data_IF_166843930380
#
_entry.id   IF_166843930380
#
_cell.length_a   1.000
_cell.length_b   1.000
_cell.length_c   1.000
_cell.angle_alpha   90.00
_cell.angle_beta   90.00
_cell.angle_gamma   90.00
#
_symmetry.space_group_name_H-M   'P 1'
#
loop_
_entity.id
_entity.type
_entity.pdbx_description
1 polymer ?
#
# COMPACT_ATOMS: atom_id res chain seq x y z
N UNK A 1 -22.14 43.05 60.43
CA UNK A 1 -22.25 42.55 58.76
C UNK A 1 -20.62 42.09 58.57
N UNK A 2 -20.51 40.90 58.19
CA UNK A 2 -19.30 40.39 57.60
C UNK A 2 -19.27 39.80 56.56
N UNK A 3 -18.23 40.20 55.53
CA UNK A 3 -18.50 39.91 54.29
C UNK A 3 -17.17 38.68 54.09
N UNK A 4 -18.06 37.80 54.21
CA UNK A 4 -17.09 36.43 54.15
C UNK A 4 -16.50 35.74 52.16
N UNK A 5 -15.53 35.98 52.21
CA UNK A 5 -14.58 36.30 50.84
C UNK A 5 -13.95 34.61 50.99
N UNK A 6 -14.95 33.32 50.65
CA UNK A 6 -14.33 32.43 50.09
C UNK A 6 -13.93 32.13 48.32
N UNK A 7 -12.41 32.36 48.83
CA UNK A 7 -11.75 31.98 46.93
C UNK A 7 -11.76 30.81 46.81
N UNK A 8 -12.48 30.75 45.81
CA UNK A 8 -12.62 29.55 44.81
C UNK A 8 -11.17 29.01 44.02
N UNK A 9 -10.34 28.36 44.17
CA UNK A 9 -9.59 28.07 43.41
C UNK A 9 -9.42 27.53 42.11
N UNK A 10 -9.37 28.15 40.83
CA UNK A 10 -9.15 27.41 39.51
C UNK A 10 -8.18 26.46 39.69
N UNK A 11 -8.76 25.43 40.17
CA UNK A 11 -7.55 24.32 39.65
C UNK A 11 -7.24 23.75 38.27
N UNK A 12 -6.19 24.18 37.75
CA UNK A 12 -5.46 24.04 36.25
C UNK A 12 -5.32 22.95 35.78
N UNK A 13 -5.67 22.27 35.45
CA UNK A 13 -5.83 21.08 34.71
C UNK A 13 -5.10 21.06 34.16
N UNK A 14 -3.61 20.23 34.18
CA UNK A 14 -2.70 19.92 33.27
C UNK A 14 -2.81 19.50 32.12
N UNK A 15 -2.98 19.68 30.95
CA UNK A 15 -2.81 19.15 30.11
C UNK A 15 -2.44 17.36 30.13
N UNK A 16 -2.60 16.75 29.70
CA UNK A 16 -2.17 15.07 29.31
C UNK A 16 -0.95 15.43 28.75
N UNK A 17 -0.05 14.90 29.02
CA UNK A 17 1.45 14.64 28.58
C UNK A 17 0.76 14.12 26.92
N UNK A 18 1.78 14.80 26.27
CA UNK A 18 1.73 14.20 24.82
C UNK A 18 2.33 13.00 24.76
N UNK A 19 1.78 11.97 25.38
CA UNK A 19 1.90 10.46 24.19
C UNK A 19 3.23 10.89 23.45
N UNK A 20 4.24 10.24 24.05
CA UNK A 20 5.71 10.06 23.38
C UNK A 20 5.56 9.00 22.85
N UNK A 21 5.01 9.20 21.16
CA UNK A 21 5.11 7.78 19.92
C UNK A 21 6.11 7.12 19.95
N UNK A 22 5.84 5.58 20.52
CA UNK A 22 7.29 4.88 20.73
C UNK A 22 7.37 4.95 19.47
N UNK A 23 8.69 4.92 18.89
CA UNK A 23 9.56 5.17 17.81
C UNK A 23 9.75 3.45 17.42
N UNK A 24 9.34 3.10 16.26
CA UNK A 24 9.85 1.58 16.19
C UNK A 24 11.05 1.56 16.57
N UNK A 25 11.45 0.22 17.27
CA UNK A 25 12.87 -0.05 17.16
C UNK A 25 13.62 -0.44 16.00
N UNK A 26 12.95 -1.14 15.10
CA UNK A 26 13.72 -1.30 13.93
C UNK A 26 13.52 -0.70 12.63
N UNK A 27 14.31 0.08 12.12
CA UNK A 27 14.65 0.60 10.97
C UNK A 27 14.49 -0.55 9.69
N UNK A 28 13.83 0.76 8.71
CA UNK A 28 13.54 -0.30 7.69
C UNK A 28 13.47 0.93 6.69
N UNK A 29 13.23 0.64 5.25
CA UNK A 29 13.86 1.28 4.45
C UNK A 29 13.56 0.87 2.61
N UNK A 30 12.25 1.22 1.89
CA UNK A 30 12.41 0.43 0.74
C UNK A 30 12.28 1.98 -0.51
N UNK A 31 13.37 1.68 -1.39
CA UNK A 31 12.51 1.93 -2.86
C UNK A 31 12.16 0.64 -3.51
N UNK A 32 11.40 1.52 -4.33
CA UNK A 32 10.12 0.03 -5.10
C UNK A 32 10.04 0.85 -6.46
N UNK A 33 9.58 0.08 -6.98
CA UNK A 33 8.58 0.02 -8.35
C UNK A 33 7.64 -0.84 -7.75
N UNK A 34 5.99 -0.04 -8.08
CA UNK A 34 4.78 -0.25 -7.83
C UNK A 34 4.19 -0.41 -9.10
N UNK A 35 3.24 -1.26 -9.14
CA UNK A 35 2.15 -1.89 -10.28
C UNK A 35 0.93 -2.08 -9.39
N UNK A 36 0.09 -1.28 -9.04
CA UNK A 36 -0.90 -1.58 -8.32
C UNK A 36 -2.42 -2.11 -9.90
N UNK A 37 -3.19 -2.86 -9.53
CA UNK A 37 -4.52 -2.66 -10.36
C UNK A 37 -5.43 -3.53 -9.53
N UNK A 38 -6.71 -2.18 -9.53
CA UNK A 38 -7.98 -2.27 -8.79
C UNK A 38 -8.90 -2.20 -9.07
N UNK A 39 -10.39 -2.42 -8.58
CA UNK A 39 -11.95 -3.15 -9.53
C UNK A 39 -12.31 -1.47 -9.85
N UNK A 40 -12.00 -0.56 -9.10
CA UNK A 40 -12.31 0.66 -9.32
C UNK A 40 -12.38 1.25 -10.73
N UNK A 41 -13.06 2.38 -10.74
CA UNK A 41 -12.74 2.86 -11.98
C UNK A 41 -12.01 3.77 -12.38
N UNK A 42 -10.96 4.76 -13.21
CA UNK A 42 -10.20 5.15 -13.98
C UNK A 42 -9.85 6.47 -12.39
N UNK A 43 -8.67 6.60 -12.02
CA UNK A 43 -8.19 7.23 -10.83
C UNK A 43 -8.80 7.13 -9.33
N UNK A 44 -9.33 5.91 -9.01
CA UNK A 44 -9.80 5.16 -8.12
C UNK A 44 -10.69 6.37 -6.95
N UNK A 45 -11.83 6.52 -6.28
CA UNK A 45 -12.07 7.13 -5.85
C UNK A 45 -11.61 7.45 -4.20
N UNK A 46 -11.12 6.20 -3.86
CA UNK A 46 -10.60 5.90 -2.36
C UNK A 46 -9.43 6.53 -2.14
N UNK A 47 -8.72 7.28 -3.38
CA UNK A 47 -7.75 8.28 -3.09
C UNK A 47 -8.14 9.51 -3.09
N UNK A 48 -9.39 9.85 -3.34
CA UNK A 48 -9.99 10.79 -2.90
C UNK A 48 -11.15 10.79 -1.89
N UNK A 49 -10.85 10.17 -1.27
CA UNK A 49 -11.42 10.06 0.08
C UNK A 49 -12.81 9.55 0.32
N UNK A 50 -13.24 8.95 -0.93
CA UNK A 50 -14.68 8.86 -1.44
C UNK A 50 -14.54 7.33 -1.78
N UNK A 51 -16.04 7.24 -1.64
CA UNK A 51 -16.56 5.30 -1.18
C UNK A 51 -16.35 4.99 -2.90
N UNK A 52 -15.16 2.97 -2.78
CA UNK A 52 -15.15 2.55 -3.90
C UNK A 52 -16.28 2.32 -5.00
N UNK A 53 -15.94 2.57 -6.62
CA UNK A 53 -16.91 2.46 -7.74
C UNK A 53 -17.92 1.54 -7.69
N UNK A 54 -17.85 0.31 -6.97
CA UNK A 54 -18.62 -0.75 -6.97
C UNK A 54 -18.60 -1.18 -5.64
N UNK A 55 -18.09 -0.43 -4.76
CA UNK A 55 -19.27 -0.42 -3.00
C UNK A 55 -18.24 -1.56 -2.39
N UNK A 56 -16.99 -2.18 -2.94
CA UNK A 56 -16.19 -3.15 -2.81
C UNK A 56 -15.05 -2.76 -3.51
N UNK A 57 -14.02 -3.26 -2.47
CA UNK A 57 -12.14 -3.37 -3.45
C UNK A 57 -11.68 -4.31 -3.40
N UNK A 58 -11.17 -4.38 -4.71
CA UNK A 58 -10.59 -6.22 -5.10
C UNK A 58 -8.99 -5.62 -5.27
N UNK A 59 -8.09 -6.09 -4.96
CA UNK A 59 -6.90 -5.33 -5.75
C UNK A 59 -5.18 -6.00 -5.65
N UNK A 60 -4.81 -6.39 -6.96
CA UNK A 60 -3.46 -7.01 -7.16
C UNK A 60 -2.53 -5.78 -6.49
N UNK A 61 -1.57 -6.06 -5.79
CA UNK A 61 -0.39 -5.35 -5.82
C UNK A 61 1.01 -5.82 -6.36
N UNK A 62 1.89 -5.12 -7.21
CA UNK A 62 3.16 -5.74 -7.45
C UNK A 62 4.08 -4.87 -7.15
N UNK A 63 5.39 -5.18 -6.14
CA UNK A 63 6.37 -4.33 -5.59
C UNK A 63 7.79 -5.16 -6.49
N UNK A 64 8.88 -4.31 -6.66
CA UNK A 64 9.78 -4.95 -7.01
C UNK A 64 10.71 -3.49 -6.33
N UNK A 65 11.58 -4.26 -5.67
CA UNK A 65 12.72 -3.08 -4.47
C UNK A 65 14.21 -3.23 -5.11
N UNK A 66 13.82 -1.62 -5.83
CA UNK A 66 15.40 -1.25 -5.94
C UNK A 66 16.50 -0.61 -5.41
N UNK A 67 16.21 -0.57 -3.81
CA UNK A 67 17.27 -0.71 -3.01
C UNK A 67 16.62 -0.37 -1.75
N UNK A 68 16.98 -1.65 -0.71
CA UNK A 68 16.08 -1.87 0.43
C UNK A 68 17.05 -2.53 1.72
N UNK A 69 16.42 -2.36 2.84
CA UNK A 69 16.75 -2.95 4.23
C UNK A 69 15.98 -2.99 5.47
N UNK A 70 15.66 -3.88 6.14
CA UNK A 70 15.18 -4.09 7.42
C UNK A 70 16.11 -4.39 8.08
N UNK A 71 16.36 -3.66 9.15
CA UNK A 71 17.78 -3.75 10.26
C UNK A 71 18.92 -3.93 9.30
N UNK A 72 19.56 -5.08 9.74
CA UNK A 72 20.70 -5.60 9.08
C UNK A 72 20.38 -6.21 7.43
N UNK A 73 19.29 -6.65 7.24
CA UNK A 73 18.86 -7.94 6.26
C UNK A 73 18.66 -5.95 5.18
N UNK A 74 19.66 -7.22 4.03
CA UNK A 74 19.26 -5.80 2.70
C UNK A 74 18.33 -6.89 1.92
N UNK A 75 17.79 -6.15 1.03
CA UNK A 75 16.13 -6.44 0.53
C UNK A 75 16.07 -6.55 -1.19
N UNK A 76 17.24 -5.26 -1.86
CA UNK A 76 17.70 -5.16 -3.41
C UNK A 76 17.19 -6.61 -4.01
N UNK A 77 16.77 -6.15 -5.04
CA UNK A 77 16.20 -6.67 -6.30
C UNK A 77 15.18 -8.28 -5.85
N UNK A 78 14.53 -7.90 -5.19
CA UNK A 78 13.85 -8.75 -4.43
C UNK A 78 12.39 -8.04 -4.99
N UNK A 79 11.34 -9.05 -4.90
CA UNK A 79 10.44 -8.75 -5.76
C UNK A 79 8.83 -9.42 -4.39
N UNK A 80 7.44 -8.80 -4.35
CA UNK A 80 6.34 -9.14 -3.71
C UNK A 80 5.15 -8.84 -4.13
N UNK A 81 4.20 -9.50 -3.92
CA UNK A 81 2.77 -9.20 -4.52
C UNK A 81 1.90 -8.92 -3.13
N UNK A 82 0.47 -8.58 -3.34
CA UNK A 82 -0.26 -8.58 -2.46
C UNK A 82 -1.80 -8.91 -3.45
N UNK A 83 -2.14 -9.69 -2.46
CA UNK A 83 -3.99 -10.18 -3.05
C UNK A 83 -4.55 -9.71 -2.28
N UNK A 84 -5.75 -8.38 -2.13
CA UNK A 84 -6.22 -7.82 -1.22
C UNK A 84 -7.87 -7.68 -2.05
N UNK A 85 -8.51 -8.14 -1.02
CA UNK A 85 -10.06 -7.57 -0.83
C UNK A 85 -10.70 -7.26 0.19
N UNK A 86 -11.82 -6.48 -0.18
CA UNK A 86 -12.68 -6.01 1.21
C UNK A 86 -13.94 -5.47 0.29
N UNK A 87 -14.82 -6.55 1.52
CA UNK A 87 -16.30 -6.40 0.91
C UNK A 87 -17.08 -5.55 1.05
N UNK A 88 -16.59 -4.54 1.35
CA UNK A 88 -17.10 -2.65 1.31
C UNK A 88 -15.93 -1.91 0.90
N UNK A 89 -16.02 -0.62 1.30
CA UNK A 89 -14.50 0.30 2.10
C UNK A 89 -14.12 -0.30 2.69
N UNK A 90 -12.93 0.00 2.29
CA UNK A 90 -11.69 -0.39 2.85
C UNK A 90 -11.47 -0.10 4.78
N UNK A 91 -11.94 1.55 4.77
CA UNK A 91 -11.62 1.72 6.38
C UNK A 91 -13.21 1.14 6.95
N UNK A 92 -14.00 0.60 6.59
CA UNK A 92 -14.77 -0.71 7.48
C UNK A 92 -14.74 -1.80 7.57
N UNK A 93 -13.32 -2.28 7.69
CA UNK A 93 -12.44 -3.54 8.23
C UNK A 93 -12.99 -4.34 6.80
N UNK A 94 -13.10 -5.64 7.62
CA UNK A 94 -13.27 -7.24 6.85
C UNK A 94 -12.42 -7.78 5.47
N UNK A 95 -11.39 -6.90 5.74
CA UNK A 95 -10.59 -7.17 4.52
C UNK A 95 -9.68 -8.69 4.71
N UNK A 96 -9.60 -9.35 3.43
CA UNK A 96 -8.85 -10.73 3.28
C UNK A 96 -7.49 -10.19 2.42
N UNK A 97 -6.85 -10.87 2.82
CA UNK A 97 -5.57 -10.57 2.45
C UNK A 97 -4.11 -11.61 2.21
N UNK A 98 -3.30 -12.26 0.85
CA UNK A 98 -2.58 -12.74 0.82
C UNK A 98 -1.33 -11.83 0.25
N UNK A 99 -0.02 -12.44 0.93
CA UNK A 99 1.22 -12.09 0.47
C UNK A 99 2.08 -12.92 -0.43
N UNK A 100 2.47 -12.79 -1.47
CA UNK A 100 3.60 -13.37 -2.37
C UNK A 100 5.25 -13.01 -2.14
N UNK A 101 6.34 -13.82 -1.83
CA UNK A 101 7.17 -13.22 -1.79
C UNK A 101 8.15 -13.82 -2.87
N UNK A 102 9.00 -13.32 -3.39
CA UNK A 102 9.84 -14.05 -4.59
C UNK A 102 10.66 -15.51 -3.66
N UNK A 103 10.80 -16.16 -4.69
CA UNK A 103 11.03 -18.02 -3.86
C UNK A 103 12.66 -17.20 -3.50
N UNK A 104 13.60 -16.17 -4.56
CA UNK A 104 14.75 -16.37 -4.21
C UNK A 104 15.19 -15.45 -2.94
N UNK A 105 14.00 -15.13 -1.74
CA UNK A 105 14.76 -14.71 -0.91
C UNK A 105 14.99 -15.54 0.15
N UNK A 106 16.24 -15.15 0.95
CA UNK A 106 16.33 -16.35 2.11
C UNK A 106 15.49 -15.79 3.28
N UNK A 107 15.44 -17.28 4.26
CA UNK A 107 14.46 -17.34 5.81
C UNK A 107 14.44 -15.73 6.05
N UNK A 108 15.71 -15.21 6.73
CA UNK A 108 15.76 -13.57 6.95
C UNK A 108 14.96 -12.36 6.03
N UNK A 109 15.22 -12.61 4.85
CA UNK A 109 15.05 -11.77 3.59
C UNK A 109 13.27 -11.81 3.62
N UNK A 110 12.83 -13.03 4.02
CA UNK A 110 11.15 -13.32 3.72
C UNK A 110 10.73 -13.21 5.15
N UNK A 111 11.22 -13.27 6.35
CA UNK A 111 10.86 -12.34 7.56
C UNK A 111 10.90 -11.35 7.88
N UNK A 112 12.16 -10.16 6.90
CA UNK A 112 11.95 -9.11 6.94
C UNK A 112 10.92 -8.57 6.12
N UNK A 113 10.52 -8.92 4.80
CA UNK A 113 9.14 -8.49 3.64
C UNK A 113 7.89 -9.02 4.81
N UNK A 114 7.55 -9.85 5.19
CA UNK A 114 6.54 -10.06 5.69
C UNK A 114 6.31 -9.03 6.96
N UNK A 115 7.13 -8.51 8.02
CA UNK A 115 7.28 -7.83 8.77
C UNK A 115 7.08 -6.48 8.09
N UNK A 116 7.50 -5.81 6.90
CA UNK A 116 6.93 -4.59 6.49
C UNK A 116 6.04 -4.46 5.56
N UNK A 117 5.65 -5.52 4.72
CA UNK A 117 4.01 -5.90 4.12
C UNK A 117 3.43 -6.20 5.01
N UNK A 118 3.27 -6.90 6.54
CA UNK A 118 2.17 -6.68 7.35
C UNK A 118 2.34 -5.38 8.11
N UNK A 119 2.65 -4.25 8.13
CA UNK A 119 2.94 -3.19 9.09
C UNK A 119 3.53 -3.17 10.27
N UNK A 120 3.98 -3.96 10.13
CA UNK A 120 4.89 -4.60 11.77
C UNK A 120 6.50 -3.49 11.31
N UNK A 121 7.03 -2.60 12.74
CA UNK A 121 7.65 -2.17 12.72
C UNK A 121 7.40 -0.81 12.07
N UNK A 122 6.30 -0.46 11.79
CA UNK A 122 5.82 1.13 11.25
C UNK A 122 5.13 1.57 12.47
N UNK A 123 4.91 3.16 12.38
CA UNK A 123 4.92 4.14 13.18
C UNK A 123 3.38 3.67 13.01
N UNK A 124 1.94 3.74 13.67
CA UNK A 124 0.73 4.00 13.40
C UNK A 124 0.30 4.76 12.44
N UNK A 125 -0.60 4.68 11.20
CA UNK A 125 -1.05 5.22 9.78
C UNK A 125 0.20 5.31 9.06
N UNK A 126 1.73 5.40 9.31
CA UNK A 126 2.82 5.93 8.87
C UNK A 126 2.68 5.35 7.26
N UNK A 127 2.57 4.06 6.96
CA UNK A 127 2.27 3.79 5.40
C UNK A 127 0.95 2.91 5.02
N UNK A 128 0.92 2.77 3.86
CA UNK A 128 -0.19 2.09 3.59
C UNK A 128 -0.31 0.59 3.87
N UNK A 129 1.10 -0.15 4.31
CA UNK A 129 1.34 -1.48 4.51
C UNK A 129 0.36 -1.64 6.21
N UNK A 130 0.57 -0.28 6.88
CA UNK A 130 0.59 -0.25 8.57
C UNK A 130 -1.02 -0.09 8.18
N UNK A 131 -1.60 0.91 7.69
CA UNK A 131 -3.01 1.32 7.18
C UNK A 131 -4.02 0.07 6.96
N UNK A 132 -3.55 -0.85 5.69
CA UNK A 132 -4.32 -1.80 5.56
C UNK A 132 -4.24 -2.84 6.46
N UNK A 133 -3.06 -3.39 6.89
CA UNK A 133 -2.94 -4.06 7.84
C UNK A 133 -3.70 -4.33 9.24
N UNK A 134 -4.50 -2.82 9.46
CA UNK A 134 -5.61 -2.60 10.63
C UNK A 134 -6.48 -3.38 10.26
N UNK A 135 -7.13 -3.01 8.33
CA UNK A 135 -8.75 -3.45 8.25
C UNK A 135 -8.29 -4.76 7.57
N UNK A 136 -7.43 -5.63 7.30
CA UNK A 136 -7.59 -7.02 7.38
C UNK A 136 -8.54 -7.91 8.40
N UNK A 137 -8.96 -8.59 8.46
CA UNK A 137 -9.89 -9.25 9.42
C UNK A 137 -8.86 -11.11 9.12
N UNK A 138 -8.78 -11.40 7.86
CA UNK A 138 -8.41 -12.51 7.45
C UNK A 138 -6.72 -12.03 6.29
N UNK A 139 -5.64 -13.36 7.23
CA UNK A 139 -4.08 -13.34 6.38
C UNK A 139 -4.22 -14.53 6.04
N UNK A 140 -3.95 -14.94 4.63
CA UNK A 140 -3.26 -16.28 4.54
C UNK A 140 -2.21 -16.44 4.84
N UNK A 141 -1.79 -17.34 4.34
CA UNK A 141 -0.35 -17.81 4.58
C UNK A 141 0.31 -17.67 3.93
N UNK A 142 1.46 -17.27 3.83
CA UNK A 142 2.83 -16.23 2.97
C UNK A 142 2.84 -17.65 1.97
N UNK A 143 3.13 -17.24 0.54
CA UNK A 143 3.29 -18.33 -0.45
C UNK A 143 4.72 -17.66 -0.70
N UNK A 144 5.88 -18.40 -1.46
CA UNK A 144 7.27 -18.32 -1.58
C UNK A 144 6.98 -19.10 -2.88
N UNK A 145 7.22 -17.94 -4.18
CA UNK A 145 6.85 -18.61 -5.40
C UNK A 145 7.87 -17.63 -6.42
N UNK A 146 7.89 -18.21 -7.19
CA UNK A 146 9.07 -16.99 -8.57
C UNK A 146 8.10 -16.09 -9.05
N UNK A 147 8.34 -14.57 -8.93
CA UNK A 147 7.70 -13.83 -9.55
C UNK A 147 8.64 -12.99 -10.79
N UNK A 148 7.64 -12.67 -11.49
CA UNK A 148 8.32 -12.84 -13.08
C UNK A 148 7.29 -11.07 -12.98
N UNK A 149 7.97 -9.99 -12.79
CA UNK A 149 7.47 -8.71 -12.28
C UNK A 149 8.49 -7.77 -13.28
N UNK A 150 7.62 -6.92 -14.28
CA UNK A 150 8.54 -5.95 -15.21
C UNK A 150 7.48 -4.87 -15.09
N UNK A 151 7.75 -3.53 -14.96
CA UNK A 151 7.09 -2.22 -14.43
C UNK A 151 7.88 -1.15 -15.29
N UNK A 152 7.33 0.09 -15.96
CA UNK A 152 7.71 1.19 -16.68
C UNK A 152 6.84 2.18 -15.86
N UNK A 153 6.92 2.69 -15.20
CA UNK A 153 6.35 3.71 -14.48
C UNK A 153 5.98 4.75 -15.45
N UNK A 154 6.89 5.55 -16.12
CA UNK A 154 6.72 6.76 -17.12
C UNK A 154 5.88 6.01 -18.25
N UNK A 155 6.24 4.99 -18.57
CA UNK A 155 5.09 4.22 -19.75
C UNK A 155 3.87 4.24 -19.43
N UNK A 156 3.39 3.83 -18.04
CA UNK A 156 2.17 2.76 -17.27
C UNK A 156 2.16 1.82 -18.38
N UNK A 157 3.50 1.01 -18.07
CA UNK A 157 3.20 -0.55 -18.64
C UNK A 157 3.87 -1.66 -17.40
N UNK A 158 3.02 -2.37 -16.78
CA UNK A 158 3.48 -3.55 -16.12
C UNK A 158 2.76 -5.03 -16.92
N UNK A 159 3.65 -6.20 -16.45
CA UNK A 159 3.46 -7.36 -16.59
C UNK A 159 3.95 -8.17 -15.04
N UNK A 160 2.95 -8.61 -14.68
CA UNK A 160 3.11 -9.54 -13.51
C UNK A 160 2.56 -11.52 -13.63
N UNK A 161 3.63 -12.05 -13.55
CA UNK A 161 3.05 -13.13 -13.47
C UNK A 161 3.61 -13.89 -12.26
N UNK A 162 3.03 -14.44 -11.26
CA UNK A 162 3.30 -15.47 -10.44
C UNK A 162 2.21 -16.87 -11.08
N UNK A 163 3.55 -18.20 -11.40
CA UNK A 163 2.44 -18.72 -11.63
C UNK A 163 1.26 -19.62 -11.10
N UNK A 164 0.33 -20.42 -11.75
CA UNK A 164 -0.76 -20.45 -10.81
C UNK A 164 -1.47 -20.01 -9.71
N UNK A 165 -1.10 -18.46 -9.58
CA UNK A 165 -1.09 -17.57 -8.88
C UNK A 165 -1.97 -16.45 -9.35
N UNK A 166 -1.46 -15.69 -9.96
CA UNK A 166 -1.65 -14.19 -10.38
C UNK A 166 -1.28 -14.43 -12.13
N UNK A 167 -1.95 -13.70 -12.80
CA UNK A 167 -1.35 -12.36 -14.02
C UNK A 167 -2.19 -11.18 -13.63
N UNK A 168 -0.98 -10.19 -14.31
CA UNK A 168 -1.82 -9.13 -13.97
C UNK A 168 -0.78 -8.03 -15.35
N UNK A 169 -1.27 -7.17 -15.98
CA UNK A 169 -1.08 -6.08 -16.77
C UNK A 169 -1.38 -4.65 -16.42
N UNK A 170 -0.38 -4.22 -17.01
CA UNK A 170 -1.28 -2.28 -16.77
C UNK A 170 -0.93 -1.77 -18.43
N UNK A 171 -1.19 -1.39 -18.58
CA UNK A 171 -1.51 0.01 -20.14
C UNK A 171 -1.87 1.55 -19.82
N UNK A 172 -1.08 2.39 -20.28
CA UNK A 172 -1.71 3.59 -20.66
C UNK A 172 -3.20 3.86 -20.85
N UNK A 173 -4.16 4.97 -20.03
CA UNK A 173 -5.02 4.76 -20.52
C UNK A 173 -5.49 5.58 -22.35
N UNK A 174 -5.84 5.69 -22.91
CA UNK A 174 -6.11 5.80 -23.99
C UNK A 174 -7.29 6.71 -24.30
N UNK A 175 -7.33 7.73 -25.18
CA UNK A 175 -8.80 9.31 -25.49
C UNK A 175 -9.16 7.95 -26.02
N UNK A 176 -10.34 8.11 -26.15
CA UNK A 176 -11.35 7.16 -27.17
C UNK A 176 -11.61 7.63 -28.66
N UNK A 177 -11.39 9.00 -28.77
CA UNK A 177 -11.91 9.41 -30.13
C UNK A 177 -10.42 9.28 -30.78
N UNK A 178 -9.15 9.70 -30.19
CA UNK A 178 -7.89 9.54 -30.82
C UNK A 178 -7.10 8.67 -31.08
N UNK A 179 -7.41 7.49 -30.07
CA UNK A 179 -6.62 6.76 -29.57
C UNK A 179 -5.07 6.71 -29.10
N UNK A 180 -4.71 8.33 -28.91
CA UNK A 180 -3.85 8.46 -28.41
C UNK A 180 -3.24 8.32 -26.63
N UNK A 181 -2.40 7.92 -26.54
CA UNK A 181 -2.36 7.76 -24.79
C UNK A 181 -2.56 9.51 -24.03
N UNK A 182 -3.50 9.03 -22.94
CA UNK A 182 -3.89 10.14 -22.20
C UNK A 182 -2.90 9.58 -21.06
N UNK A 183 -2.29 11.07 -21.07
CA UNK A 183 -1.30 10.84 -19.50
C UNK A 183 -1.73 11.50 -17.93
N UNK A 184 -2.40 11.41 -17.04
CA UNK A 184 -2.63 11.89 -16.15
C UNK A 184 -1.83 10.92 -14.24
N UNK A 185 -1.83 12.02 -13.65
CA UNK A 185 -1.11 11.78 -12.36
C UNK A 185 -1.83 12.10 -11.26
N UNK A 186 -1.66 11.45 -10.15
CA UNK A 186 -2.46 11.80 -8.65
C UNK A 186 -1.55 12.21 -8.05
N UNK A 187 -1.05 13.27 -7.47
CA UNK A 187 0.08 13.69 -6.40
C UNK A 187 -0.93 13.85 -5.65
N UNK A 188 -0.24 13.05 -4.15
CA UNK A 188 -0.52 12.99 -3.09
C UNK A 188 -0.06 13.71 -1.96
N UNK A 189 -0.46 14.66 -1.96
CA UNK A 189 0.12 15.55 -0.54
C UNK A 189 -0.25 15.24 0.93
N UNK A 190 1.32 14.53 1.28
CA UNK A 190 0.20 13.82 2.61
C UNK A 190 0.17 12.60 2.73
N UNK A 191 0.10 11.72 1.53
CA UNK A 191 0.25 10.31 0.99
C UNK A 191 1.02 9.35 2.39
N UNK A 192 0.41 8.20 2.32
CA UNK A 192 1.28 7.20 3.23
C UNK A 192 1.42 6.01 2.43
N UNK A 193 1.57 6.27 1.06
CA UNK A 193 1.81 5.39 -0.25
C UNK A 193 2.85 5.88 -1.49
N UNK A 194 2.55 6.69 -2.07
CA UNK A 194 3.77 7.82 -2.95
C UNK A 194 3.03 8.87 -2.40
N UNK A 195 4.02 10.01 -3.38
CA UNK A 195 3.49 11.32 -3.51
C UNK A 195 3.15 11.55 -4.63
N UNK A 196 3.84 10.84 -5.90
CA UNK A 196 2.97 10.78 -7.29
C UNK A 196 3.30 9.68 -7.94
N UNK A 197 1.61 9.56 -8.27
CA UNK A 197 1.56 8.29 -9.04
C UNK A 197 1.53 8.47 -10.18
N UNK A 198 1.80 7.85 -11.28
CA UNK A 198 1.10 8.09 -13.20
C UNK A 198 -0.01 6.72 -13.05
N UNK A 199 -0.95 7.26 -13.38
CA UNK A 199 -2.71 6.45 -13.60
C UNK A 199 -2.41 5.69 -15.22
N UNK A 200 -2.66 4.76 -15.24
CA UNK A 200 -3.38 4.11 -16.38
C UNK A 200 -4.47 3.22 -16.13
N UNK A 201 -4.41 2.06 -16.60
CA UNK A 201 -5.46 0.88 -16.71
C UNK A 201 -4.51 -0.40 -16.39
N UNK A 202 -5.39 -1.59 -15.84
CA UNK A 202 -5.07 -2.74 -15.43
C UNK A 202 -5.93 -3.84 -15.86
N UNK A 203 -5.77 -4.90 -16.07
CA UNK A 203 -6.21 -6.19 -15.74
C UNK A 203 -5.81 -7.37 -14.83
N UNK A 204 -6.59 -8.33 -14.02
CA UNK A 204 -5.66 -8.65 -13.19
C UNK A 204 -6.57 -10.19 -13.23
N UNK A 205 -6.15 -11.14 -13.40
CA UNK A 205 -6.72 -12.64 -12.90
C UNK A 205 -5.93 -13.33 -11.81
N UNK A 206 -6.52 -13.80 -10.82
CA UNK A 206 -5.91 -14.11 -9.48
C UNK A 206 -6.77 -15.73 -9.21
N UNK A 207 -6.67 -17.03 -8.89
CA UNK A 207 -6.74 -18.25 -8.91
C UNK A 207 -7.01 -18.21 -7.29
N UNK A 208 -5.55 -18.57 -6.14
CA UNK A 208 -6.00 -18.98 -4.74
C UNK A 208 -4.82 -17.46 -4.32
N UNK A 209 -5.07 -17.65 -3.31
CA UNK A 209 -6.26 -18.03 -2.28
C UNK A 209 -7.34 -17.32 -2.36
N UNK A 210 -7.11 -15.86 -2.99
CA UNK A 210 -8.21 -15.25 -3.14
C UNK A 210 -8.24 -15.16 -4.69
N UNK A 211 -9.80 -15.15 -4.93
CA UNK A 211 -10.38 -15.42 -6.21
C UNK A 211 -11.08 -14.29 -7.39
N UNK A 212 -10.62 -13.56 -7.97
CA UNK A 212 -11.25 -12.61 -8.70
C UNK A 212 -10.61 -12.36 -10.33
N UNK A 213 -11.45 -11.10 -10.95
CA UNK A 213 -10.84 -11.24 -12.28
C UNK A 213 -11.51 -9.71 -12.44
N UNK A 214 -10.14 -8.91 -12.69
CA UNK A 214 -10.29 -7.04 -13.40
C UNK A 214 -9.87 -7.31 -14.49
N UNK A 215 -11.21 -6.43 -14.98
CA UNK A 215 -10.76 -6.19 -16.56
C UNK A 215 -10.92 -4.32 -17.21
N UNK A 216 -9.90 -4.01 -17.36
CA UNK A 216 -10.05 -2.28 -17.86
C UNK A 216 -10.23 -1.51 -16.74
N UNK A 217 -9.65 -1.92 -15.95
CA UNK A 217 -9.75 -0.90 -14.69
C UNK A 217 -8.73 -0.39 -14.09
N UNK A 218 -9.15 0.24 -12.98
CA UNK A 218 -7.91 1.20 -12.69
C UNK A 218 -6.25 0.69 -12.02
N UNK A 219 -5.39 1.41 -13.03
CA UNK A 219 -3.68 0.83 -12.75
C UNK A 219 -3.21 2.10 -12.06
N UNK A 220 -2.22 2.00 -11.42
CA UNK A 220 -1.78 2.95 -10.67
C UNK A 220 0.17 2.21 -10.44
N UNK A 221 1.07 3.02 -11.05
CA UNK A 221 2.40 3.32 -11.57
C UNK A 221 2.84 4.09 -10.36
N UNK A 222 3.65 3.98 -9.34
CA UNK A 222 4.59 4.76 -8.82
C UNK A 222 5.63 3.81 -8.58
N UNK A 223 6.43 5.39 -8.03
CA UNK A 223 7.91 4.40 -7.46
C UNK A 223 7.37 5.09 -5.72
N UNK A 224 8.03 4.20 -5.05
CA UNK A 224 7.77 4.10 -3.52
C UNK A 224 9.12 4.72 -2.60
N UNK A 225 9.05 5.04 -1.73
CA UNK A 225 10.27 5.81 -0.96
C UNK A 225 9.97 5.26 0.51
N UNK A 226 9.94 4.49 0.89
CA UNK A 226 9.21 4.36 2.27
C UNK A 226 9.96 3.94 3.06
N UNK A 227 9.81 4.44 4.61
CA UNK A 227 10.00 4.14 5.67
C UNK A 227 9.74 3.70 7.13
N UNK A 228 9.61 3.58 8.19
CA UNK A 228 9.05 3.11 9.41
C UNK A 228 8.34 4.02 9.95
N UNK A 229 8.32 5.41 9.61
CA UNK A 229 8.09 6.65 9.92
C UNK A 229 7.21 7.23 8.66
N UNK A 230 7.06 6.37 7.75
CA UNK A 230 6.57 7.55 6.34
C UNK A 230 7.08 6.91 5.21
N UNK A 231 6.75 7.68 4.00
CA UNK A 231 7.13 8.18 3.12
C UNK A 231 8.43 9.29 3.26
N UNK A 232 9.30 8.93 3.00
CA UNK A 232 11.05 9.55 3.00
C UNK A 232 10.50 10.97 1.81
N UNK A 233 11.43 12.11 3.03
CA UNK A 233 11.22 12.77 1.73
C UNK A 233 12.78 13.06 1.26
N UNK A 234 12.71 13.87 0.21
CA UNK A 234 13.57 14.36 -1.07
C UNK A 234 13.76 12.70 -2.23
N UNK A 235 12.98 11.85 -2.31
CA UNK A 235 12.42 11.14 -2.95
C UNK A 235 12.05 11.35 -3.97
#
# INVERSE_FOLDING_TARGET
>A
MEFDQSATGYGLRRKPAREEMAVAEVQWMIKAREFTNCNCAYGCPCQFNALPTHGHCQAVVGLEIEEGYHDKTRLDGLAAVSIIRWPGPIHEGKGEGAVIIDERASEEQRGALLRILSGKDTEPGATIFNVFATTLEKTHEPIFAKINFKVDIDGRKARLVVPDIVEARGEPILNPVTGREHRVRIDMVGGFEYKLAEIGRGWSKTSRPIKFELSDSYGQFAHLHLCQSGIVAGG
#
